data_IF_068878740905
#
_entry.id   IF_068878740905
#
_cell.length_a   1.000
_cell.length_b   1.000
_cell.length_c   1.000
_cell.angle_alpha   90.00
_cell.angle_beta   90.00
_cell.angle_gamma   90.00
#
_symmetry.space_group_name_H-M   'P 1'
#
loop_
_entity.id
_entity.type
_entity.pdbx_description
1 polymer ?
#
# COMPACT_ATOMS: atom_id res chain seq x y z
N UNK A 1 -14.50 -22.11 -12.66
CA UNK A 1 -15.71 -22.07 -12.77
C UNK A 1 -16.14 -20.49 -12.36
N UNK A 2 -16.99 -19.91 -13.13
CA UNK A 2 -17.59 -18.72 -13.32
C UNK A 2 -18.53 -18.51 -12.19
N UNK A 3 -18.43 -17.95 -11.47
CA UNK A 3 -19.58 -17.31 -10.61
C UNK A 3 -20.41 -16.44 -10.76
N UNK A 4 -21.08 -16.23 -11.94
CA UNK A 4 -21.95 -15.72 -11.95
C UNK A 4 -22.79 -15.29 -10.87
N UNK A 5 -22.27 -13.91 -10.19
CA UNK A 5 -23.23 -13.22 -9.27
C UNK A 5 -24.39 -12.25 -9.78
N UNK A 6 -25.66 -13.36 -10.14
CA UNK A 6 -26.22 -12.55 -10.44
C UNK A 6 -27.00 -11.29 -9.38
N UNK A 7 -27.07 -10.33 -10.14
CA UNK A 7 -27.70 -8.80 -9.31
C UNK A 7 -29.12 -9.25 -8.78
N UNK A 8 -29.44 -10.27 -8.11
CA UNK A 8 -30.54 -10.36 -7.36
C UNK A 8 -30.30 -9.14 -6.13
N UNK A 9 -31.18 -8.27 -6.34
CA UNK A 9 -31.33 -6.84 -4.92
C UNK A 9 -31.78 -7.67 -3.90
N UNK A 10 -30.68 -8.15 -2.89
CA UNK A 10 -30.57 -8.82 -1.65
C UNK A 10 -30.97 -7.69 -0.81
N UNK A 11 -32.24 -7.04 -0.11
CA UNK A 11 -32.33 -6.58 0.67
C UNK A 11 -31.44 -7.48 2.03
N UNK A 12 -30.63 -6.46 2.40
CA UNK A 12 -29.87 -6.76 3.42
C UNK A 12 -31.07 -7.17 4.74
N UNK A 13 -31.53 -8.02 5.23
CA UNK A 13 -31.85 -8.47 6.55
C UNK A 13 -31.47 -7.34 7.62
N UNK A 14 -32.20 -6.53 8.05
CA UNK A 14 -31.49 -5.87 9.61
C UNK A 14 -31.55 -6.72 10.33
N UNK A 15 -30.41 -6.51 10.81
CA UNK A 15 -29.47 -7.06 11.90
C UNK A 15 -27.84 -7.74 11.75
N UNK A 16 -27.12 -7.69 10.37
CA UNK A 16 -25.99 -7.78 10.42
C UNK A 16 -25.10 -7.01 10.28
N UNK A 17 -25.04 -5.66 10.84
CA UNK A 17 -23.61 -4.67 10.63
C UNK A 17 -22.43 -4.75 10.48
N UNK A 18 -22.18 -6.18 10.61
CA UNK A 18 -20.97 -6.43 10.39
C UNK A 18 -20.88 -7.21 9.48
N UNK A 19 -21.74 -8.07 8.60
CA UNK A 19 -21.48 -8.19 7.32
C UNK A 19 -21.50 -7.68 6.52
N UNK A 20 -22.53 -6.19 7.10
CA UNK A 20 -21.92 -4.94 5.82
C UNK A 20 -20.83 -4.46 6.57
N UNK A 21 -20.01 -4.25 7.44
CA UNK A 21 -18.85 -3.90 7.24
C UNK A 21 -17.79 -4.59 6.58
N UNK A 22 -17.49 -6.07 6.91
CA UNK A 22 -17.20 -7.26 5.78
C UNK A 22 -17.44 -7.08 4.32
N UNK A 23 -18.52 -6.55 3.82
CA UNK A 23 -18.89 -6.15 2.90
C UNK A 23 -18.51 -5.11 2.10
N UNK A 24 -18.37 -3.82 3.05
CA UNK A 24 -17.94 -2.85 2.67
C UNK A 24 -16.26 -2.89 2.54
N UNK A 25 -15.76 -3.96 3.54
CA UNK A 25 -14.51 -4.43 3.49
C UNK A 25 -14.50 -5.07 2.25
N UNK A 26 -14.86 -5.92 1.97
CA UNK A 26 -14.37 -6.72 1.22
C UNK A 26 -14.90 -6.57 -0.43
N UNK A 27 -15.80 -5.43 -1.08
CA UNK A 27 -16.02 -4.98 -1.77
C UNK A 27 -14.83 -4.00 -2.15
N UNK A 28 -14.52 -2.99 -0.90
CA UNK A 28 -13.62 -2.22 -1.31
C UNK A 28 -12.00 -2.93 -1.46
N UNK A 29 -11.74 -4.38 -0.92
CA UNK A 29 -10.69 -4.96 -1.04
C UNK A 29 -10.32 -5.86 -1.96
N UNK A 30 -11.93 -6.57 -2.62
CA UNK A 30 -11.82 -7.86 -3.59
C UNK A 30 -12.31 -6.95 -5.11
N UNK A 31 -12.48 -5.34 -4.95
CA UNK A 31 -12.97 -5.52 -6.55
C UNK A 31 -13.92 -5.98 -7.03
N UNK A 32 -15.44 -5.68 -6.42
CA UNK A 32 -16.49 -5.76 -7.20
C UNK A 32 -16.38 -5.37 -8.89
N UNK A 33 -16.28 -5.93 -9.69
CA UNK A 33 -16.89 -5.19 -11.06
C UNK A 33 -15.17 -4.71 -11.80
N UNK A 34 -14.72 -5.38 -12.38
CA UNK A 34 -13.30 -5.66 -13.16
C UNK A 34 -12.70 -3.98 -13.78
N UNK A 35 -13.45 -3.33 -13.72
CA UNK A 35 -13.11 -1.72 -14.66
C UNK A 35 -13.63 -0.49 -13.67
N UNK A 36 -14.24 -0.78 -12.48
CA UNK A 36 -14.46 0.44 -11.78
C UNK A 36 -13.77 0.25 -10.15
N UNK A 37 -13.05 -0.24 -10.04
CA UNK A 37 -12.11 -0.90 -8.63
C UNK A 37 -10.53 -0.37 -8.66
N UNK A 38 -9.95 -0.58 -10.21
CA UNK A 38 -8.80 -0.15 -10.37
C UNK A 38 -8.57 1.25 -9.88
N UNK A 39 -9.59 1.73 -9.67
CA UNK A 39 -9.12 3.19 -9.32
C UNK A 39 -10.30 3.83 -7.71
N UNK A 40 -10.34 2.84 -7.36
CA UNK A 40 -10.82 2.90 -6.08
C UNK A 40 -9.43 1.96 -5.20
N UNK A 41 -8.15 3.13 -5.48
CA UNK A 41 -6.65 2.81 -5.18
C UNK A 41 -6.85 2.97 -3.51
N UNK A 42 -6.74 1.04 -3.47
CA UNK A 42 -6.08 0.80 -2.00
C UNK A 42 -5.87 1.19 -0.83
N UNK A 43 -7.39 1.34 -0.44
CA UNK A 43 -7.90 2.26 1.23
C UNK A 43 -7.57 3.43 1.07
N UNK A 44 -7.78 4.67 0.46
CA UNK A 44 -7.70 5.98 0.21
C UNK A 44 -9.28 6.49 0.65
N UNK A 45 -8.98 7.43 1.58
CA UNK A 45 -10.26 7.78 2.14
C UNK A 45 -11.47 8.05 1.03
N UNK A 46 -12.68 7.50 1.18
CA UNK A 46 -13.42 7.48 0.43
C UNK A 46 -14.66 8.88 0.96
N UNK A 47 -15.30 9.46 -0.54
CA UNK A 47 -16.23 10.46 0.06
C UNK A 47 -17.84 9.56 -0.06
N UNK A 48 -18.85 10.35 0.71
CA UNK A 48 -20.05 9.96 0.70
C UNK A 48 -20.81 9.19 -1.08
N UNK A 49 -19.67 10.50 -2.16
CA UNK A 49 -20.28 10.18 -3.34
C UNK A 49 -19.61 9.20 -4.05
N UNK A 50 -18.33 8.73 -3.62
CA UNK A 50 -17.50 7.72 -4.21
C UNK A 50 -18.23 6.70 -3.84
N UNK A 51 -18.40 6.40 -1.96
CA UNK A 51 -19.14 5.30 -1.90
C UNK A 51 -20.13 5.06 -2.79
N UNK A 52 -21.23 5.80 -2.80
CA UNK A 52 -22.75 5.88 -3.73
C UNK A 52 -22.56 4.97 -5.21
N UNK A 53 -21.41 5.75 -5.57
CA UNK A 53 -21.22 5.59 -6.98
C UNK A 53 -20.57 4.34 -7.02
N UNK A 54 -19.16 3.95 -6.41
CA UNK A 54 -18.73 3.02 -6.07
C UNK A 54 -19.15 1.57 -6.20
N UNK A 55 -20.42 2.15 -5.22
CA UNK A 55 -21.29 0.87 -4.39
C UNK A 55 -22.81 0.51 -5.07
N UNK A 56 -22.84 1.66 -6.43
CA UNK A 56 -23.84 1.77 -7.22
C UNK A 56 -25.17 1.73 -6.33
N UNK A 57 -25.39 2.83 -5.26
CA UNK A 57 -26.47 2.65 -4.50
C UNK A 57 -27.33 3.74 -5.00
N UNK A 58 -28.50 2.95 -5.05
CA UNK A 58 -29.94 3.95 -5.53
C UNK A 58 -30.31 5.15 -5.04
N UNK A 59 -30.47 6.02 -5.48
CA UNK A 59 -30.89 7.66 -5.29
C UNK A 59 -31.68 7.36 -4.03
N UNK A 60 -32.79 6.41 -4.16
CA UNK A 60 -33.97 5.89 -3.03
C UNK A 60 -33.15 5.43 -1.93
N UNK A 61 -31.86 4.67 -1.96
CA UNK A 61 -31.21 3.86 -0.86
C UNK A 61 -30.12 4.64 -0.43
N UNK A 62 -29.96 5.88 -0.68
CA UNK A 62 -28.41 7.11 0.05
C UNK A 62 -28.93 7.55 1.27
N UNK A 63 -30.09 7.62 1.48
CA UNK A 63 -30.80 8.46 2.84
C UNK A 63 -30.48 6.83 4.00
N UNK A 64 -31.13 5.99 3.40
CA UNK A 64 -30.71 4.55 4.32
C UNK A 64 -28.96 4.04 4.40
N UNK A 65 -27.92 4.17 3.46
CA UNK A 65 -27.11 3.55 3.32
C UNK A 65 -26.16 5.13 4.24
N UNK A 66 -26.54 6.33 3.70
CA UNK A 66 -26.12 7.47 4.89
C UNK A 66 -25.88 7.05 6.10
N UNK A 67 -27.28 6.52 7.09
CA UNK A 67 -27.46 6.22 8.32
C UNK A 67 -26.76 5.08 8.65
N UNK A 68 -26.22 4.45 8.04
CA UNK A 68 -25.48 2.92 8.40
C UNK A 68 -24.00 3.15 8.65
N UNK A 69 -23.61 3.93 7.55
CA UNK A 69 -22.58 5.08 7.89
C UNK A 69 -21.89 5.65 9.20
N UNK A 70 -23.41 6.42 9.25
CA UNK A 70 -22.70 7.16 10.72
C UNK A 70 -23.28 6.18 11.93
N UNK A 71 -23.87 5.35 11.76
CA UNK A 71 -23.71 4.18 12.61
C UNK A 71 -22.37 3.41 12.73
N UNK A 72 -21.87 3.09 11.64
CA UNK A 72 -20.50 2.71 11.76
C UNK A 72 -19.74 3.47 12.56
N UNK A 73 -19.83 4.83 11.60
CA UNK A 73 -18.31 5.91 12.47
C UNK A 73 -18.60 5.84 13.85
N UNK A 74 -19.97 5.73 14.37
CA UNK A 74 -20.24 5.71 15.75
C UNK A 74 -19.61 4.70 17.17
N UNK A 75 -19.77 3.31 15.78
CA UNK A 75 -19.45 2.21 16.64
C UNK A 75 -17.88 1.99 16.50
N UNK A 76 -17.10 3.21 15.56
CA UNK A 76 -15.40 3.04 15.56
C UNK A 76 -15.23 2.05 14.13
N UNK A 77 -15.89 1.69 13.79
CA UNK A 77 -15.94 0.33 12.23
C UNK A 77 -15.36 1.60 11.23
N UNK A 78 -15.83 2.56 11.42
CA UNK A 78 -15.25 3.72 10.61
C UNK A 78 -14.61 5.32 11.05
N UNK A 79 -13.73 5.85 10.59
CA UNK A 79 -13.73 7.46 10.55
C UNK A 79 -14.02 8.08 9.78
N UNK A 80 -14.03 9.47 9.90
CA UNK A 80 -13.90 11.08 8.97
C UNK A 80 -13.26 11.80 9.25
N UNK A 81 -12.51 11.64 8.25
CA UNK A 81 -10.91 12.70 7.97
C UNK A 81 -11.77 14.18 7.88
N UNK A 82 -10.70 15.09 8.14
CA UNK A 82 -11.06 16.27 8.17
C UNK A 82 -11.80 16.79 6.98
N UNK A 83 -11.82 16.20 5.78
CA UNK A 83 -12.45 16.58 4.11
C UNK A 83 -13.32 16.01 4.28
N UNK A 84 -14.20 15.18 5.36
CA UNK A 84 -15.59 14.47 5.25
C UNK A 84 -15.42 12.91 4.58
N UNK A 85 -14.52 12.34 4.25
CA UNK A 85 -14.08 11.31 3.49
C UNK A 85 -13.91 9.84 4.39
N UNK A 86 -14.50 9.14 4.56
CA UNK A 86 -14.46 8.00 5.41
C UNK A 86 -13.02 6.98 5.19
N UNK A 87 -12.67 6.23 6.38
CA UNK A 87 -11.29 5.78 5.74
C UNK A 87 -11.50 4.55 7.41
N UNK A 88 -10.87 3.38 6.67
CA UNK A 88 -10.68 2.55 8.13
C UNK A 88 -9.88 3.11 9.63
N UNK A 89 -10.15 3.17 10.52
CA UNK A 89 -9.65 3.10 11.65
C UNK A 89 -7.76 2.77 11.42
N UNK A 90 -7.96 1.59 11.00
CA UNK A 90 -6.60 0.55 10.96
C UNK A 90 -5.15 1.55 9.73
N UNK A 91 -6.37 2.20 8.89
CA UNK A 91 -5.82 2.68 8.07
C UNK A 91 -5.41 4.34 8.38
N UNK A 92 -6.40 5.08 8.95
CA UNK A 92 -6.35 6.40 9.80
C UNK A 92 -5.11 6.20 10.16
N UNK A 93 -4.18 5.38 11.14
CA UNK A 93 -2.76 5.68 11.39
C UNK A 93 -2.09 5.27 10.67
N UNK A 94 -2.46 5.06 9.37
CA UNK A 94 -1.03 5.14 8.16
C UNK A 94 -0.96 6.43 7.72
N UNK A 95 0.45 6.84 7.51
CA UNK A 95 1.18 7.50 7.07
C UNK A 95 1.83 7.40 5.65
N UNK A 96 0.73 8.40 4.68
CA UNK A 96 1.28 7.99 3.08
C UNK A 96 2.10 9.16 2.49
N UNK A 97 3.06 8.19 1.92
CA UNK A 97 4.69 9.20 1.44
C UNK A 97 5.73 8.81 0.72
N UNK A 98 6.49 9.53 0.00
CA UNK A 98 7.64 8.78 -0.08
C UNK A 98 8.93 8.50 0.27
N UNK A 99 9.62 7.27 0.01
CA UNK A 99 10.86 6.73 0.67
C UNK A 99 11.68 7.10 0.54
N UNK A 100 12.58 7.93 1.12
CA UNK A 100 13.81 8.61 1.28
C UNK A 100 14.93 7.45 1.72
N UNK A 101 15.88 6.64 0.86
CA UNK A 101 16.67 5.57 1.17
C UNK A 101 17.86 6.59 1.62
N UNK A 102 18.83 5.89 2.66
CA UNK A 102 20.28 6.92 3.06
C UNK A 102 21.13 5.98 2.87
N UNK A 103 22.76 5.91 2.08
CA UNK A 103 23.96 4.90 1.91
C UNK A 103 24.35 4.10 3.11
N UNK A 104 24.17 4.67 4.41
CA UNK A 104 24.04 3.56 5.50
C UNK A 104 22.72 2.33 5.93
N UNK A 105 22.11 2.36 4.71
CA UNK A 105 21.13 1.18 4.76
C UNK A 105 19.63 1.63 5.30
N UNK A 106 19.23 2.80 6.31
CA UNK A 106 18.34 3.12 6.87
C UNK A 106 17.76 4.35 6.41
N UNK A 107 16.28 4.67 6.26
CA UNK A 107 15.73 5.47 4.98
C UNK A 107 14.63 6.70 6.13
N UNK A 108 13.96 7.45 5.83
CA UNK A 108 12.60 8.09 6.10
C UNK A 108 11.52 8.00 5.03
N UNK A 109 10.42 7.93 5.71
CA UNK A 109 9.37 8.19 4.81
C UNK A 109 8.89 9.93 5.03
N UNK A 110 8.84 10.32 3.99
CA UNK A 110 8.80 11.97 3.65
C UNK A 110 7.06 12.30 3.68
N UNK A 111 6.32 12.08 4.20
CA UNK A 111 4.90 12.58 4.32
C UNK A 111 3.95 13.26 3.33
N UNK A 112 2.94 12.93 2.19
CA UNK A 112 2.61 14.15 1.68
C UNK A 112 1.78 14.87 2.40
N UNK A 113 1.51 15.19 4.02
CA UNK A 113 0.82 16.06 4.00
C UNK A 113 1.43 17.19 4.84
N UNK A 114 3.21 16.60 4.93
CA UNK A 114 4.38 17.72 5.05
C UNK A 114 4.59 17.57 7.01
N UNK A 115 4.00 16.69 7.39
CA UNK A 115 4.69 16.36 8.92
C UNK A 115 5.71 15.99 9.01
N UNK A 116 6.19 15.76 10.07
CA UNK A 116 7.73 15.33 10.31
C UNK A 116 8.01 13.93 9.39
N UNK A 117 9.21 13.79 9.17
CA UNK A 117 9.72 12.38 8.96
C UNK A 117 9.62 11.25 9.61
N UNK A 118 9.28 10.30 9.09
CA UNK A 118 9.24 8.62 9.69
C UNK A 118 10.30 8.10 9.72
N UNK A 119 11.15 7.90 10.57
CA UNK A 119 12.54 7.46 10.33
C UNK A 119 12.24 6.00 10.23
N UNK A 120 13.08 5.22 9.34
CA UNK A 120 12.70 3.68 8.97
C UNK A 120 14.35 2.96 9.18
N UNK A 121 14.20 2.01 9.85
CA UNK A 121 15.51 1.00 10.39
C UNK A 121 16.03 0.51 9.11
N UNK A 122 17.20 -0.04 8.83
CA UNK A 122 17.74 -0.77 8.04
C UNK A 122 16.68 -2.20 7.83
N UNK A 123 16.56 -2.57 8.28
CA UNK A 123 15.34 -3.87 8.10
C UNK A 123 14.08 -3.66 7.47
N UNK A 124 13.53 -2.24 7.61
CA UNK A 124 12.40 -2.16 6.73
C UNK A 124 12.57 -1.69 5.71
N UNK A 125 13.84 -1.16 5.18
CA UNK A 125 14.40 -0.47 4.12
C UNK A 125 14.46 -1.79 2.82
N UNK A 126 15.23 -3.17 3.62
CA UNK A 126 14.23 -4.59 3.21
C UNK A 126 13.11 -4.57 2.12
N UNK A 127 12.21 -4.04 2.44
CA UNK A 127 10.98 -4.70 2.03
C UNK A 127 10.93 -3.04 0.86
N UNK A 128 11.55 -1.61 0.83
CA UNK A 128 11.51 -0.78 -0.25
C UNK A 128 12.61 -0.10 -1.28
N UNK A 129 12.75 0.36 -2.27
CA UNK A 129 13.61 1.34 -2.61
C UNK A 129 13.64 2.80 -2.57
N UNK A 130 15.05 3.33 -2.77
CA UNK A 130 14.55 4.77 -3.07
C UNK A 130 13.64 5.41 -4.09
N UNK A 131 12.44 6.12 -3.55
CA UNK A 131 11.72 6.79 -4.58
C UNK A 131 10.25 5.94 -4.60
N UNK A 132 10.20 5.54 -3.89
CA UNK A 132 8.95 4.10 -3.81
C UNK A 132 8.00 5.02 -3.13
N UNK A 133 6.58 4.73 -2.85
CA UNK A 133 5.83 5.31 -2.04
C UNK A 133 5.27 3.54 -1.55
N UNK A 134 5.07 4.33 -0.12
CA UNK A 134 4.67 3.56 0.55
C UNK A 134 3.52 3.83 2.13
N UNK A 135 3.02 3.23 2.37
CA UNK A 135 1.99 3.43 3.94
C UNK A 135 3.21 3.14 4.89
N UNK A 136 3.15 3.70 6.23
CA UNK A 136 3.80 3.51 6.96
C UNK A 136 2.93 3.93 8.51
N UNK A 137 2.86 2.71 9.08
CA UNK A 137 2.82 3.09 10.48
C UNK A 137 3.57 3.75 11.44
N UNK A 138 3.43 4.19 12.13
CA UNK A 138 4.50 5.04 13.12
C UNK A 138 4.17 4.35 14.42
N UNK A 139 5.11 3.92 14.93
CA UNK A 139 5.71 2.33 15.87
C UNK A 139 5.88 3.21 17.01
N UNK A 140 6.27 3.87 17.25
CA UNK A 140 7.01 4.84 18.28
C UNK A 140 7.94 6.28 17.74
N UNK A 141 9.23 6.17 18.79
CA UNK A 141 10.04 7.37 18.61
C UNK A 141 11.37 6.74 18.64
N UNK A 142 12.69 7.26 18.08
CA UNK A 142 14.13 6.76 18.52
C UNK A 142 14.44 7.20 18.63
N UNK A 143 15.59 7.42 19.63
CA UNK A 143 16.64 7.31 20.60
C UNK A 143 16.60 8.45 19.88
N UNK A 144 16.56 9.53 18.67
CA UNK A 144 16.68 11.15 19.00
C UNK A 144 15.62 11.74 19.13
N UNK A 145 14.58 10.98 19.10
CA UNK A 145 13.05 11.73 19.39
C UNK A 145 12.58 11.82 17.89
N UNK A 146 12.87 11.40 17.43
CA UNK A 146 12.29 11.08 15.65
C UNK A 146 10.88 10.14 15.64
N UNK A 147 10.18 10.01 14.81
CA UNK A 147 8.80 9.41 14.53
C UNK A 147 9.65 7.63 13.87
N UNK A 148 9.32 6.98 14.57
CA UNK A 148 9.62 5.61 13.97
C UNK A 148 8.75 4.89 13.52
N UNK A 149 8.94 3.98 12.25
CA UNK A 149 7.98 3.62 11.71
C UNK A 149 8.01 2.28 11.18
N UNK A 150 7.07 1.10 10.90
CA UNK A 150 7.04 0.05 10.38
C UNK A 150 6.12 0.31 8.76
N UNK A 151 6.61 -0.41 7.35
CA UNK A 151 6.30 -0.74 6.26
C UNK A 151 5.01 -1.40 6.46
N UNK A 152 3.41 -0.85 6.26
CA UNK A 152 2.94 -1.63 6.20
C UNK A 152 2.55 -2.54 4.07
N UNK A 153 2.80 -1.25 3.53
CA UNK A 153 2.46 -1.52 2.00
C UNK A 153 3.32 -0.48 1.19
N UNK A 154 3.64 -0.64 0.03
CA UNK A 154 4.19 -0.55 -1.04
C UNK A 154 2.86 0.07 -1.77
N UNK A 155 2.94 1.05 -1.98
CA UNK A 155 1.51 1.32 -3.55
C UNK A 155 2.17 2.05 -4.29
N UNK A 156 3.05 2.34 -4.44
CA UNK A 156 3.88 2.61 -5.84
C UNK A 156 5.41 2.37 -5.61
N UNK A 157 5.51 1.49 -6.74
CA UNK A 157 7.38 1.07 -7.43
C UNK A 157 7.62 2.44 -8.14
N UNK A 158 8.99 3.47 -7.39
CA UNK A 158 9.59 3.79 -8.46
C UNK A 158 10.93 3.71 -9.32
N UNK A 159 11.43 2.58 -9.06
CA UNK A 159 12.46 1.65 -9.89
C UNK A 159 11.63 0.33 -10.31
N UNK A 160 11.25 0.66 -11.24
CA UNK A 160 11.35 -1.08 -11.88
C UNK A 160 12.08 -1.30 -12.82
N UNK A 161 13.68 -0.57 -12.62
CA UNK A 161 14.95 -1.12 -13.57
C UNK A 161 16.22 -0.34 -13.17
N UNK A 162 16.44 -0.81 -12.05
CA UNK A 162 18.01 -0.67 -11.39
C UNK A 162 19.77 -1.17 -12.29
N UNK A 163 20.00 0.18 -12.25
CA UNK A 163 21.46 -0.61 -12.83
C UNK A 163 22.34 -0.47 -11.53
N UNK A 164 22.95 -1.55 -11.84
CA UNK A 164 24.09 -2.11 -11.08
C UNK A 164 25.28 -2.71 -11.34
N UNK A 165 26.63 -3.42 -10.79
CA UNK A 165 27.03 -4.10 -10.94
C UNK A 165 27.48 -5.80 -10.62
N UNK A 166 27.48 -6.28 -11.13
CA UNK A 166 27.33 -7.98 -10.78
C UNK A 166 28.13 -8.26 -10.32
N UNK A 167 28.38 -9.09 -9.03
CA UNK A 167 29.47 -9.86 -8.67
C UNK A 167 28.79 -11.12 -8.41
N UNK A 168 29.63 -12.35 -8.25
CA UNK A 168 29.40 -14.20 -8.50
C UNK A 168 30.38 -14.37 -7.31
N UNK A 169 29.69 -15.06 -5.90
CA UNK A 169 30.13 -15.40 -5.04
C UNK A 169 30.20 -16.92 -4.60
N UNK A 170 30.28 -17.85 -4.67
CA UNK A 170 29.89 -19.13 -3.94
C UNK A 170 28.96 -19.51 -4.98
N UNK A 171 29.29 -19.02 -6.21
CA UNK A 171 27.95 -19.95 -7.12
C UNK A 171 26.49 -18.83 -6.72
N UNK A 172 26.55 -17.96 -6.35
CA UNK A 172 25.58 -16.94 -6.13
C UNK A 172 25.73 -15.53 -6.71
N UNK A 173 24.67 -15.17 -7.64
CA UNK A 173 25.11 -14.03 -8.28
C UNK A 173 23.78 -13.13 -7.68
N UNK A 174 24.96 -11.49 -7.52
CA UNK A 174 24.16 -10.81 -7.41
C UNK A 174 24.42 -9.60 -7.70
N UNK A 175 23.60 -8.52 -7.60
CA UNK A 175 23.96 -7.00 -8.55
C UNK A 175 23.50 -6.10 -6.91
N UNK A 176 24.85 -5.18 -7.03
CA UNK A 176 25.35 -4.35 -6.60
C UNK A 176 25.09 -3.16 -6.94
N UNK A 177 23.49 -2.08 -6.67
CA UNK A 177 23.29 -0.86 -7.03
C UNK A 177 24.60 0.18 -7.46
N UNK A 178 24.39 1.08 -8.52
CA UNK A 178 25.02 1.97 -8.92
C UNK A 178 24.74 3.12 -7.97
N UNK A 179 23.17 3.42 -7.91
CA UNK A 179 22.50 3.99 -6.85
C UNK A 179 22.73 4.05 -5.34
N UNK A 180 24.16 4.73 -4.74
CA UNK A 180 23.92 4.49 -3.20
C UNK A 180 23.00 4.61 -1.84
N UNK A 181 21.55 4.84 -2.18
CA UNK A 181 20.49 5.13 -1.82
C UNK A 181 19.30 3.85 -1.54
N UNK A 182 20.06 2.43 -3.07
CA UNK A 182 19.42 1.56 -2.60
C UNK A 182 20.80 0.67 -2.09
N UNK A 183 20.45 0.54 -0.52
CA UNK A 183 21.62 0.10 -0.04
C UNK A 183 21.58 -1.73 0.27
N UNK A 184 20.49 -1.87 -0.18
CA UNK A 184 20.56 -3.56 -0.58
C UNK A 184 20.95 -4.18 -1.62
N UNK A 185 21.73 -5.69 -1.99
CA UNK A 185 22.03 -6.35 -3.02
C UNK A 185 20.93 -7.06 -3.76
N UNK A 186 20.53 -7.09 -4.95
CA UNK A 186 19.80 -7.56 -5.73
C UNK A 186 20.29 -9.00 -5.89
N UNK A 187 19.52 -10.04 -5.65
CA UNK A 187 19.81 -11.24 -5.98
C UNK A 187 19.36 -11.64 -7.60
N UNK A 188 19.90 -12.55 -8.26
CA UNK A 188 19.72 -12.82 -9.61
C UNK A 188 19.34 -14.17 -9.02
N UNK A 189 18.32 -14.82 -9.25
CA UNK A 189 17.94 -16.14 -9.40
C UNK A 189 18.12 -16.86 -10.39
N UNK A 190 18.87 -18.40 -9.99
CA UNK A 190 18.79 -19.10 -10.84
C UNK A 190 18.26 -19.89 -12.33
N UNK A 191 17.14 -19.47 -12.05
CA UNK A 191 16.49 -20.14 -13.69
C UNK A 191 16.37 -18.56 -14.45
N UNK A 192 16.56 -17.21 -13.78
CA UNK A 192 16.62 -16.36 -14.83
C UNK A 192 18.18 -15.90 -15.07
N UNK A 193 19.20 -16.72 -14.88
CA UNK A 193 20.58 -17.24 -15.52
C UNK A 193 20.11 -17.29 -17.10
N UNK A 194 19.47 -16.82 -17.61
CA UNK A 194 19.12 -17.16 -19.19
C UNK A 194 20.14 -16.94 -19.84
N UNK A 195 20.73 -17.05 -21.07
CA UNK A 195 21.26 -16.57 -22.04
C UNK A 195 22.83 -15.66 -22.13
N UNK A 196 22.78 -15.33 -20.73
CA UNK A 196 24.38 -14.73 -20.67
C UNK A 196 24.78 -15.25 -19.18
N UNK A 197 26.35 -15.55 -19.05
CA UNK A 197 26.93 -16.52 -17.84
C UNK A 197 27.02 -15.13 -17.40
N UNK A 198 26.96 -13.87 -16.02
CA UNK A 198 27.25 -13.09 -15.71
C UNK A 198 28.67 -12.74 -15.34
N UNK A 199 29.34 -12.30 -15.08
CA UNK A 199 30.61 -12.20 -14.95
C UNK A 199 31.22 -11.21 -14.14
N UNK A 200 31.51 -11.53 -12.76
CA UNK A 200 32.11 -10.07 -11.81
C UNK A 200 32.54 -9.11 -12.76
N UNK A 201 32.05 -7.81 -12.31
CA UNK A 201 32.39 -6.20 -12.66
C UNK A 201 31.79 -5.77 -14.21
N UNK A 202 30.54 -6.78 -14.35
CA UNK A 202 29.64 -6.47 -15.48
C UNK A 202 29.04 -5.29 -14.74
N UNK A 203 28.30 -4.15 -16.05
CA UNK A 203 27.56 -3.10 -14.95
C UNK A 203 26.34 -4.19 -16.21
N UNK A 204 25.14 -4.27 -15.38
CA UNK A 204 23.88 -4.61 -15.69
C UNK A 204 22.38 -3.89 -15.84
N UNK A 205 21.82 -3.83 -16.16
CA UNK A 205 20.45 -3.51 -15.52
C UNK A 205 19.13 -4.67 -15.67
N UNK A 206 18.94 -4.46 -14.18
CA UNK A 206 18.09 -5.39 -13.41
C UNK A 206 16.37 -4.86 -13.37
N UNK A 207 15.42 -5.81 -13.87
CA UNK A 207 13.82 -5.43 -13.69
C UNK A 207 12.85 -6.38 -12.83
#
# INVERSE_FOLDING_TARGET
GRIDVVAGRAQPLLGDERAFAELLLQAVAEGGGEHRVAQADEGRPLTLAELTELLDIADSEREMFQRRLGAMEREGQLMRNRKGAYILPERASLTAGKIQGHPDGYGFLVPDDGTADIFLEQHQMGKVLHGDRALVRVTGVDRKGRPEGSIVEVTERANTRVVGRVFVEHGVVFVVPENRRIAQDILVPPEKKAKIKPQTGQVVMVD
#
